data_IF_797529771946
#
_entry.id   IF_797529771946
#
_cell.length_a   1.000
_cell.length_b   1.000
_cell.length_c   1.000
_cell.angle_alpha   90.00
_cell.angle_beta   90.00
_cell.angle_gamma   90.00
#
_symmetry.space_group_name_H-M   'P 1'
#
loop_
_entity.id
_entity.type
_entity.pdbx_description
1 polymer ?
#
# COMPACT_ATOMS: atom_id res chain seq x y z
N UNK A 1 -12.64 -2.85 12.44
CA UNK A 1 -12.72 -2.70 11.11
C UNK A 1 -12.07 -1.04 10.83
N UNK A 2 -11.07 -0.71 11.13
CA UNK A 2 -10.23 0.82 10.89
C UNK A 2 -8.95 0.52 9.83
N UNK A 3 -9.15 -0.05 8.68
CA UNK A 3 -7.88 -0.40 7.94
C UNK A 3 -8.40 0.05 6.81
N UNK A 4 -9.34 0.58 6.33
CA UNK A 4 -9.49 1.45 4.94
C UNK A 4 -9.62 2.82 4.66
N UNK A 5 -8.49 2.97 5.38
CA UNK A 5 -8.36 4.78 4.97
C UNK A 5 -7.57 5.37 3.68
N UNK A 6 -7.49 4.58 2.55
CA UNK A 6 -7.30 4.93 1.42
C UNK A 6 -8.57 4.70 0.42
N UNK A 7 -8.50 5.85 -0.67
CA UNK A 7 -9.67 5.54 -1.59
C UNK A 7 -9.89 4.42 -2.47
N UNK A 8 -8.76 3.92 -2.86
CA UNK A 8 -8.20 2.69 -3.35
C UNK A 8 -9.41 1.30 -2.82
N UNK A 9 -8.96 1.21 -1.42
CA UNK A 9 -9.50 0.66 -0.90
C UNK A 9 -10.99 0.23 -1.06
N UNK A 10 -11.93 1.32 -1.02
CA UNK A 10 -13.03 1.61 -1.30
C UNK A 10 -13.59 0.91 -2.52
N UNK A 11 -12.99 2.51 -3.67
CA UNK A 11 -13.59 1.68 -4.77
C UNK A 11 -12.98 0.16 -5.31
N UNK A 12 -12.37 -1.05 -4.40
CA UNK A 12 -11.89 -2.17 -4.60
C UNK A 12 -13.16 -2.94 -3.67
N UNK A 13 -13.46 -2.63 -3.07
CA UNK A 13 -14.74 -3.17 -1.83
C UNK A 13 -15.60 -3.15 -2.87
N UNK A 14 -16.10 -1.71 -3.18
CA UNK A 14 -17.53 -1.72 -3.87
C UNK A 14 -17.17 -2.57 -5.93
N UNK A 15 -16.38 -2.68 -6.39
CA UNK A 15 -16.06 -3.42 -7.31
C UNK A 15 -16.48 -4.94 -6.97
N UNK A 16 -15.98 -5.93 -6.16
CA UNK A 16 -15.99 -7.07 -5.00
C UNK A 16 -17.32 -6.94 -5.36
N UNK A 17 -17.98 -5.95 -4.16
CA UNK A 17 -19.62 -6.56 -4.11
C UNK A 17 -20.28 -6.57 -5.47
N UNK A 18 -19.87 -5.48 -6.56
CA UNK A 18 -20.86 -5.92 -7.99
C UNK A 18 -20.67 -6.65 -8.22
N UNK A 19 -19.94 -7.45 -8.19
CA UNK A 19 -19.55 -8.57 -8.99
C UNK A 19 -20.28 -9.77 -8.24
N UNK A 20 -19.78 -9.97 -6.80
CA UNK A 20 -20.90 -10.52 -6.18
C UNK A 20 -21.96 -10.40 -6.20
N UNK A 21 -22.54 -9.71 -6.53
CA UNK A 21 -23.73 -9.61 -6.55
C UNK A 21 -24.49 -9.54 -7.92
N UNK A 22 -23.71 -9.64 -8.91
CA UNK A 22 -23.99 -9.96 -10.51
C UNK A 22 -24.54 -8.23 -10.66
N UNK A 23 -24.37 -7.38 -10.68
CA UNK A 23 -24.80 -6.18 -10.52
C UNK A 23 -24.28 -5.32 -11.96
N UNK A 24 -23.24 -5.66 -12.17
CA UNK A 24 -22.53 -5.49 -13.56
C UNK A 24 -21.75 -6.60 -14.59
N UNK A 25 -22.70 -6.62 -15.84
CA UNK A 25 -22.14 -7.71 -16.66
C UNK A 25 -20.75 -7.66 -17.62
N UNK A 26 -20.30 -6.63 -17.46
CA UNK A 26 -19.44 -5.53 -18.73
C UNK A 26 -18.74 -5.36 -17.45
N UNK A 27 -17.10 -5.52 -17.59
CA UNK A 27 -15.96 -4.60 -16.87
C UNK A 27 -15.30 -4.02 -17.24
N UNK A 28 -15.85 -3.13 -18.42
CA UNK A 28 -15.55 -1.31 -18.83
C UNK A 28 -16.76 -0.61 -18.00
N UNK A 29 -17.95 -0.96 -18.28
CA UNK A 29 -18.90 -0.86 -17.38
C UNK A 29 -18.50 -0.16 -15.73
N UNK A 30 -17.45 -0.84 -15.15
CA UNK A 30 -17.10 -0.89 -13.74
C UNK A 30 -15.72 -0.15 -14.12
N UNK A 31 -15.09 0.17 -14.87
CA UNK A 31 -13.89 1.18 -15.16
C UNK A 31 -14.58 2.75 -15.38
N UNK A 32 -15.99 2.55 -16.15
CA UNK A 32 -16.45 4.22 -16.10
C UNK A 32 -16.95 4.57 -15.20
N UNK A 33 -17.79 3.45 -14.33
CA UNK A 33 -17.98 3.99 -12.77
C UNK A 33 -17.04 5.03 -11.54
N UNK A 34 -16.38 3.68 -11.91
CA UNK A 34 -14.75 3.96 -11.07
C UNK A 34 -14.03 5.25 -10.95
N UNK A 35 -13.81 5.76 -12.31
CA UNK A 35 -13.16 6.42 -13.21
C UNK A 35 -11.50 5.94 -13.12
N UNK A 36 -11.64 4.63 -13.45
CA UNK A 36 -10.78 3.70 -13.70
C UNK A 36 -10.25 3.43 -15.03
N UNK A 37 -8.81 2.48 -15.55
CA UNK A 37 -8.65 2.00 -16.98
C UNK A 37 -8.97 0.47 -16.88
N UNK A 38 -9.74 0.25 -17.49
CA UNK A 38 -9.93 -1.10 -17.51
C UNK A 38 -8.82 -2.44 -17.39
N UNK A 39 -7.27 -1.93 -18.02
CA UNK A 39 -6.51 -2.08 -17.33
C UNK A 39 -6.46 -2.17 -15.93
N UNK A 40 -6.39 -1.39 -14.79
CA UNK A 40 -6.17 -1.30 -13.53
C UNK A 40 -7.46 -2.35 -13.12
N UNK A 41 -8.34 -2.48 -13.62
CA UNK A 41 -9.47 -3.39 -12.91
C UNK A 41 -8.97 -5.05 -13.38
N UNK A 42 -8.32 -5.14 -14.21
CA UNK A 42 -7.95 -6.40 -14.78
C UNK A 42 -6.50 -6.84 -13.60
N UNK A 43 -5.69 -5.95 -13.81
CA UNK A 43 -4.33 -6.30 -13.03
C UNK A 43 -5.12 -6.46 -11.47
N UNK A 44 -6.44 -5.59 -10.95
CA UNK A 44 -6.80 -5.74 -9.51
C UNK A 44 -7.48 -7.59 -9.39
N UNK A 45 -8.39 -7.87 -10.22
CA UNK A 45 -8.94 -8.87 -10.29
C UNK A 45 -7.64 -9.87 -10.66
N UNK A 46 -6.45 -10.18 -11.11
CA UNK A 46 -5.40 -11.16 -11.04
C UNK A 46 -5.10 -10.95 -9.67
N UNK A 47 -4.35 -10.05 -9.18
CA UNK A 47 -4.11 -10.03 -7.66
C UNK A 47 -4.94 -10.59 -6.89
N UNK A 48 -6.20 -10.12 -6.60
CA UNK A 48 -7.33 -10.70 -5.79
C UNK A 48 -7.18 -12.49 -6.42
N UNK A 49 -6.77 -12.98 -7.23
CA UNK A 49 -6.68 -14.48 -7.93
C UNK A 49 -5.60 -15.03 -7.34
N UNK A 50 -4.23 -13.82 -6.98
CA UNK A 50 -3.04 -14.92 -6.52
C UNK A 50 -2.79 -14.76 -5.08
N UNK A 51 -3.57 -13.80 -4.54
CA UNK A 51 -2.83 -13.37 -3.00
C UNK A 51 -4.30 -13.29 -2.04
N UNK A 52 -5.70 -13.42 -2.67
CA UNK A 52 -6.76 -13.20 -1.63
C UNK A 52 -6.55 -11.93 -1.57
N UNK A 53 -8.35 -11.47 -0.24
CA UNK A 53 -8.37 -10.25 0.24
C UNK A 53 -6.87 -9.59 0.76
N UNK A 54 -6.20 -10.26 2.05
CA UNK A 54 -5.31 -9.30 2.48
C UNK A 54 -4.27 -9.15 1.59
N UNK A 55 -3.91 -9.59 0.50
CA UNK A 55 -2.87 -9.66 -0.05
C UNK A 55 -3.30 -7.73 -0.80
N UNK A 56 -4.15 -7.93 -1.44
CA UNK A 56 -4.82 -6.60 -1.90
C UNK A 56 -5.40 -5.11 -1.39
N UNK A 57 -5.55 -5.70 -0.10
CA UNK A 57 -5.43 -4.85 1.04
C UNK A 57 -4.54 -4.09 1.73
N UNK A 58 -3.47 -5.15 1.28
CA UNK A 58 -1.52 -4.79 2.12
C UNK A 58 -1.63 -3.53 1.16
N UNK A 59 -1.89 -2.27 2.10
CA UNK A 59 -0.95 -0.81 1.22
C UNK A 59 0.52 -1.25 1.35
N UNK A 60 0.94 -1.62 0.49
CA UNK A 60 2.69 -1.83 0.01
C UNK A 60 2.90 -0.37 0.22
N UNK A 61 3.14 0.42 1.46
CA UNK A 61 3.94 1.17 1.02
C UNK A 61 5.51 0.99 0.19
N UNK A 62 5.78 1.83 0.07
CA UNK A 62 6.92 1.87 -0.97
C UNK A 62 7.66 2.07 -0.03
N UNK A 63 8.85 0.61 -0.26
CA UNK A 63 10.22 1.02 0.52
C UNK A 63 10.72 2.09 0.34
N UNK A 64 10.83 3.27 1.29
CA UNK A 64 11.20 4.72 1.14
C UNK A 64 12.78 4.07 1.05
N UNK A 65 13.22 5.46 0.68
CA UNK A 65 14.99 5.07 0.23
C UNK A 65 15.01 4.15 1.54
N UNK A 66 16.46 3.21 1.14
CA UNK A 66 16.92 2.59 2.92
C UNK A 66 18.03 3.53 2.99
N UNK A 67 17.41 3.67 4.50
CA UNK A 67 18.13 4.44 5.70
C UNK A 67 19.63 4.42 5.26
N UNK A 68 20.17 5.56 4.72
CA UNK A 68 21.69 5.49 4.51
C UNK A 68 22.53 5.36 5.53
N UNK A 69 22.47 5.19 6.66
CA UNK A 69 22.79 5.08 8.27
C UNK A 69 22.43 3.82 8.46
N UNK A 70 23.42 2.91 8.67
CA UNK A 70 22.52 1.49 8.71
C UNK A 70 24.22 0.34 9.91
N UNK A 71 23.42 -0.44 10.28
CA UNK A 71 24.35 -1.48 10.92
C UNK A 71 25.44 -0.74 11.92
N UNK A 72 26.52 -0.92 12.01
CA UNK A 72 27.40 -0.52 13.22
C UNK A 72 27.19 1.09 13.74
N UNK A 73 27.83 1.71 11.93
CA UNK A 73 27.45 3.29 12.00
C UNK A 73 26.04 3.76 13.09
N UNK A 74 25.19 3.32 12.58
CA UNK A 74 23.92 3.55 13.34
C UNK A 74 24.23 3.33 15.22
N UNK A 75 24.23 1.93 15.17
CA UNK A 75 25.09 1.66 16.93
C UNK A 75 26.00 2.42 17.43
N UNK A 76 27.07 3.30 17.25
CA UNK A 76 28.26 4.12 17.24
C UNK A 76 27.30 5.35 17.16
N UNK A 77 26.37 5.64 16.31
CA UNK A 77 25.79 7.09 16.53
C UNK A 77 25.03 7.42 17.13
N UNK A 78 23.76 6.28 18.22
CA UNK A 78 23.17 5.82 19.08
C UNK A 78 24.02 5.68 20.43
N UNK A 79 25.17 5.14 20.71
CA UNK A 79 26.08 5.12 21.75
C UNK A 79 26.51 6.87 21.63
N UNK A 80 26.83 7.42 21.21
CA UNK A 80 27.49 8.62 21.17
C UNK A 80 26.54 9.61 21.52
N UNK A 81 25.03 9.65 21.36
CA UNK A 81 23.89 10.37 21.72
C UNK A 81 23.62 10.41 22.71
N UNK A 82 23.79 8.99 23.44
CA UNK A 82 23.64 8.61 24.93
C UNK A 82 24.69 9.22 25.58
N UNK A 83 26.04 9.92 25.33
CA UNK A 83 27.25 10.14 26.27
C UNK A 83 26.74 11.60 26.23
N UNK A 84 26.88 11.95 27.45
CA UNK A 84 26.73 13.24 27.30
C UNK A 84 27.68 14.49 27.37
N UNK A 85 28.92 13.84 26.47
CA UNK A 85 29.63 14.69 25.66
C UNK A 85 29.22 14.83 24.37
N UNK A 86 29.04 16.08 24.34
CA UNK A 86 28.48 16.82 22.82
C UNK A 86 29.25 16.43 21.80
N UNK A 87 28.53 16.58 20.69
CA UNK A 87 28.94 17.24 19.61
C UNK A 87 30.27 17.93 19.36
N UNK A 88 31.56 17.64 18.89
CA UNK A 88 32.45 18.65 18.52
C UNK A 88 31.98 19.53 17.69
N UNK A 89 32.14 20.93 17.87
CA UNK A 89 31.39 22.00 17.33
C UNK A 89 31.38 21.87 15.55
N UNK A 90 30.18 22.14 15.05
CA UNK A 90 29.62 22.66 13.95
C UNK A 90 30.97 23.87 12.87
#
# INVERSE_FOLDING_TARGET
>A
MKQAKTGFCKEWLQLLWWIKTNQIRYWQAIGERLGRSPASISRWLSLYRQGSLPALLEEKKALGALPQIRGEVLAKLKQRLFAEKGFGSY
#
